data_IF_981023069653
#
_entry.id   IF_981023069653
#
_cell.length_a   1.000
_cell.length_b   1.000
_cell.length_c   1.000
_cell.angle_alpha   90.00
_cell.angle_beta   90.00
_cell.angle_gamma   90.00
#
_symmetry.space_group_name_H-M   'P 1'
#
loop_
_entity.id
_entity.type
_entity.pdbx_description
1 polymer ?
#
# COMPACT_ATOMS: atom_id res chain seq x y z
N UNK A 1 16.08 6.60 -22.71
CA UNK A 1 15.65 5.74 -23.37
C UNK A 1 14.86 4.86 -22.49
N UNK A 2 13.48 5.17 -22.63
CA UNK A 2 12.77 4.37 -21.49
C UNK A 2 12.25 3.12 -21.31
N UNK A 3 12.66 2.62 -20.34
CA UNK A 3 12.38 0.83 -20.89
C UNK A 3 11.30 0.43 -19.24
N UNK A 4 10.43 1.34 -19.36
CA UNK A 4 8.90 0.58 -19.14
C UNK A 4 7.97 -0.52 -19.86
N UNK A 5 7.56 -1.47 -19.35
CA UNK A 5 6.63 -1.83 -19.94
C UNK A 5 5.23 -1.02 -20.57
N UNK A 6 5.58 -0.59 -22.28
CA UNK A 6 4.49 -0.03 -23.10
C UNK A 6 3.23 -0.94 -22.37
N UNK A 7 2.44 -0.65 -22.30
CA UNK A 7 1.06 -0.30 -21.60
C UNK A 7 0.09 0.06 -23.46
N UNK A 8 -0.56 -1.03 -23.84
CA UNK A 8 -0.88 -0.98 -25.36
C UNK A 8 -2.36 -0.64 -24.70
N UNK A 9 -3.23 -0.14 -23.35
CA UNK A 9 -4.12 0.06 -22.99
C UNK A 9 -4.38 0.25 -22.08
N UNK A 10 -3.63 0.90 -20.72
CA UNK A 10 -3.99 1.69 -19.36
C UNK A 10 -5.36 1.47 -19.09
N UNK A 11 -5.86 1.23 -17.85
CA UNK A 11 -7.07 1.17 -17.00
C UNK A 11 -6.83 2.69 -17.22
N UNK A 12 -8.15 3.87 -16.79
CA UNK A 12 -8.75 4.64 -16.37
C UNK A 12 -7.48 4.82 -15.09
N UNK A 13 -7.60 4.38 -13.80
CA UNK A 13 -6.62 4.48 -12.57
C UNK A 13 -5.53 4.45 -12.80
N UNK A 14 -4.69 3.92 -14.09
CA UNK A 14 -3.33 3.68 -14.37
C UNK A 14 -2.99 5.04 -14.99
N UNK A 15 -3.98 5.90 -16.19
CA UNK A 15 -3.71 6.55 -16.89
C UNK A 15 -3.65 7.96 -15.59
N UNK A 16 -4.91 8.02 -15.01
CA UNK A 16 -5.02 9.06 -14.18
C UNK A 16 -3.87 9.34 -12.86
N UNK A 17 -3.20 8.16 -12.29
CA UNK A 17 -2.75 7.77 -11.03
C UNK A 17 -1.10 7.98 -12.25
N UNK A 18 -0.76 7.77 -13.67
CA UNK A 18 0.78 8.30 -13.77
C UNK A 18 0.41 9.64 -14.25
N UNK A 19 -0.50 10.09 -14.27
CA UNK A 19 -0.46 11.87 -15.18
C UNK A 19 -0.36 12.71 -13.40
N UNK A 20 -0.87 11.89 -12.35
CA UNK A 20 -0.74 12.86 -11.08
C UNK A 20 0.78 12.63 -11.03
N UNK A 21 1.22 11.67 -10.61
CA UNK A 21 2.12 11.17 -10.32
C UNK A 21 3.80 11.72 -10.90
N UNK A 22 3.50 11.78 -12.18
CA UNK A 22 4.22 12.25 -13.08
C UNK A 22 4.13 14.17 -12.86
N UNK A 23 3.42 14.75 -12.82
CA UNK A 23 3.60 15.84 -12.24
C UNK A 23 4.58 16.15 -11.13
N UNK A 24 4.31 15.72 -9.88
CA UNK A 24 5.18 15.07 -8.81
C UNK A 24 6.32 14.75 -9.12
N UNK A 25 6.14 13.79 -10.44
CA UNK A 25 8.07 13.23 -10.58
C UNK A 25 8.42 14.70 -11.32
N UNK A 26 8.05 15.31 -12.23
CA UNK A 26 8.88 16.31 -13.10
C UNK A 26 8.92 17.62 -12.12
N UNK A 27 8.73 17.82 -10.98
CA UNK A 27 9.22 18.83 -9.85
C UNK A 27 10.35 19.16 -9.62
N UNK A 28 11.08 20.46 -9.99
CA UNK A 28 12.57 20.12 -9.79
C UNK A 28 12.98 21.04 -8.61
N UNK A 29 11.98 21.36 -7.64
CA UNK A 29 12.30 21.83 -6.47
C UNK A 29 13.17 20.43 -5.19
N UNK A 30 15.09 21.13 -4.83
CA UNK A 30 15.48 20.24 -4.46
C UNK A 30 15.85 20.76 -3.37
N UNK A 31 15.24 20.07 -2.36
CA UNK A 31 15.09 20.32 -0.93
C UNK A 31 15.02 19.43 -0.19
N UNK A 32 15.63 18.47 0.12
CA UNK A 32 15.73 16.58 0.96
C UNK A 32 15.84 15.65 -0.54
N UNK A 33 15.83 14.26 -0.04
CA UNK A 33 15.89 13.09 -0.61
C UNK A 33 14.69 13.04 -0.41
N UNK A 34 13.84 13.39 -0.68
CA UNK A 34 11.93 12.92 -1.32
C UNK A 34 11.64 11.71 -2.07
N UNK A 35 11.79 10.73 -1.72
CA UNK A 35 11.47 9.59 -2.39
C UNK A 35 9.89 9.88 -3.14
N UNK A 36 10.43 9.74 -4.54
CA UNK A 36 8.69 9.88 -5.38
C UNK A 36 8.61 8.62 -5.50
N UNK A 37 7.34 8.27 -4.70
CA UNK A 37 6.95 7.00 -4.44
C UNK A 37 5.02 7.33 -4.61
N UNK A 38 4.49 6.32 -5.59
CA UNK A 38 2.88 6.17 -6.11
C UNK A 38 2.66 5.27 -5.25
N UNK A 39 1.53 5.13 -4.01
CA UNK A 39 1.24 4.41 -3.09
C UNK A 39 -0.68 3.98 -3.75
N UNK A 40 -0.76 2.68 -4.16
CA UNK A 40 -1.68 2.00 -4.62
C UNK A 40 -2.52 1.11 -3.92
N UNK A 41 -3.63 1.36 -2.71
CA UNK A 41 -4.41 0.46 -2.16
C UNK A 41 -5.08 -0.46 -3.36
N UNK A 42 -5.37 -2.35 -3.06
CA UNK A 42 -5.79 -2.86 -4.00
C UNK A 42 -6.11 -3.40 -3.00
N UNK A 43 -7.39 -4.29 -3.68
CA UNK A 43 -8.75 -4.77 -2.96
C UNK A 43 -8.39 -6.03 -3.26
N UNK A 44 -8.02 -6.80 -1.73
CA UNK A 44 -7.94 -8.10 -2.06
C UNK A 44 -9.11 -8.89 -2.09
N UNK A 45 -10.39 -8.84 -2.10
CA UNK A 45 -11.49 -9.68 -1.85
C UNK A 45 -11.62 -10.31 -2.99
N UNK A 46 -10.72 -9.90 -4.19
CA UNK A 46 -10.85 -10.74 -5.64
C UNK A 46 -10.03 -11.30 -5.65
N UNK A 47 -9.00 -11.20 -5.20
CA UNK A 47 -7.73 -11.66 -5.49
C UNK A 47 -7.24 -12.96 -4.43
N UNK A 48 -8.27 -13.63 -3.33
CA UNK A 48 -7.68 -14.49 -2.86
C UNK A 48 -8.43 -15.95 -3.14
N UNK A 49 -7.94 -16.87 -2.93
CA UNK A 49 -8.25 -18.06 -3.06
C UNK A 49 -8.55 -18.97 -2.05
N UNK A 50 -10.17 -18.91 -1.75
CA UNK A 50 -11.14 -18.90 -2.09
C UNK A 50 -11.49 -17.29 -2.26
N UNK A 51 -12.31 -16.43 -2.61
CA UNK A 51 -12.00 -14.92 -2.87
C UNK A 51 -13.47 -14.71 -1.96
N UNK A 52 -13.49 -13.40 -1.00
CA UNK A 52 -13.84 -13.39 -0.66
C UNK A 52 -15.38 -12.21 -0.74
N UNK A 53 -16.33 -12.52 -0.33
CA UNK A 53 -17.58 -11.46 -0.14
C UNK A 53 -17.42 -10.19 -0.61
N UNK A 54 -17.88 -9.41 -1.74
CA UNK A 54 -18.02 -7.91 -2.22
C UNK A 54 -17.75 -7.29 -1.06
N UNK A 55 -19.05 -7.50 -0.24
CA UNK A 55 -19.49 -6.80 0.95
C UNK A 55 -19.66 -7.47 2.45
N UNK A 56 -18.32 -7.90 2.71
CA UNK A 56 -17.58 -8.09 3.81
C UNK A 56 -17.29 -7.23 4.69
N UNK A 57 -17.60 -7.27 5.61
CA UNK A 57 -17.29 -6.13 6.81
C UNK A 57 -15.80 -6.18 7.23
N UNK A 58 -14.84 -5.04 6.84
CA UNK A 58 -13.63 -4.65 6.95
C UNK A 58 -12.89 -3.68 5.76
N UNK A 59 -11.55 -3.74 6.28
CA UNK A 59 -10.62 -2.79 5.08
C UNK A 59 -9.67 -4.35 4.58
N UNK A 60 -10.04 -4.81 3.43
CA UNK A 60 -9.49 -6.00 2.75
C UNK A 60 -8.55 -5.32 1.78
N UNK A 61 -7.48 -4.48 2.03
CA UNK A 61 -6.53 -3.80 1.01
C UNK A 61 -4.89 -4.38 1.73
N UNK A 62 -4.22 -4.37 0.49
CA UNK A 62 -2.56 -4.50 0.57
C UNK A 62 -1.96 -3.16 -0.64
N UNK A 63 -1.16 -2.31 -0.04
CA UNK A 63 -0.40 -1.31 -0.73
C UNK A 63 0.41 -1.55 -1.89
N UNK A 64 0.42 -1.55 -3.06
CA UNK A 64 0.74 -1.74 -4.23
C UNK A 64 2.00 -0.08 -3.85
N UNK A 65 3.34 -0.18 -3.37
CA UNK A 65 4.31 0.67 -3.57
C UNK A 65 5.37 0.66 -5.15
N UNK A 66 4.74 1.84 -5.54
CA UNK A 66 5.37 2.12 -6.89
C UNK A 66 6.91 3.17 -6.41
N UNK A 67 8.10 2.50 -7.09
CA UNK A 67 8.85 3.59 -7.17
C UNK A 67 9.51 3.75 -8.66
N UNK A 68 9.68 4.80 -8.79
CA UNK A 68 10.60 5.98 -10.03
C UNK A 68 11.81 5.91 -10.04
N UNK A 69 12.74 5.27 -10.75
CA UNK A 69 14.42 5.69 -10.59
C UNK A 69 15.08 6.93 -11.28
N UNK A 70 13.82 7.78 -11.95
CA UNK A 70 14.27 8.43 -12.72
C UNK A 70 13.67 9.69 -12.58
N UNK A 71 13.85 11.48 -12.89
CA UNK A 71 13.49 12.63 -12.53
C UNK A 71 13.24 12.68 -13.37
N UNK A 72 13.05 11.79 -14.61
CA UNK A 72 12.23 12.01 -16.30
C UNK A 72 11.56 11.41 -16.06
N UNK A 73 10.20 12.21 -16.59
CA UNK A 73 8.70 12.40 -16.64
C UNK A 73 8.56 11.42 -17.67
N UNK A 74 8.05 9.64 -17.96
CA UNK A 74 7.41 9.29 -18.79
C UNK A 74 5.95 8.58 -18.24
N UNK A 75 4.94 8.78 -18.54
CA UNK A 75 3.77 8.96 -18.43
C UNK A 75 3.38 7.01 -18.93
N UNK A 76 3.47 7.05 -20.34
CA UNK A 76 3.60 5.57 -20.45
C UNK A 76 4.07 4.64 -19.49
N UNK A 77 5.48 4.47 -19.28
CA UNK A 77 6.06 3.94 -18.68
C UNK A 77 5.81 4.40 -16.97
N UNK A 78 5.60 5.17 -16.34
CA UNK A 78 4.59 4.78 -14.96
C UNK A 78 3.99 4.59 -15.22
N UNK A 79 2.52 4.48 -16.19
CA UNK A 79 1.40 3.56 -16.20
C UNK A 79 1.81 2.56 -16.21
N UNK A 80 2.65 2.08 -16.85
CA UNK A 80 3.16 0.49 -16.57
C UNK A 80 4.41 -0.03 -15.28
N UNK A 81 5.02 0.59 -14.58
CA UNK A 81 4.99 0.29 -13.57
C UNK A 81 3.84 0.64 -12.36
N UNK A 82 2.97 1.33 -12.52
CA UNK A 82 1.73 0.92 -11.62
C UNK A 82 0.97 -0.08 -12.07
N UNK A 83 0.68 -0.60 -13.09
CA UNK A 83 0.09 -1.48 -13.56
C UNK A 83 1.21 -3.17 -13.21
N UNK A 84 2.35 -3.14 -13.40
CA UNK A 84 3.01 -3.90 -12.75
C UNK A 84 2.98 -3.91 -11.49
N UNK A 85 3.09 -3.17 -10.44
CA UNK A 85 3.13 -3.18 -9.32
C UNK A 85 1.72 -3.90 -8.98
N UNK A 86 1.08 -3.34 -8.95
CA UNK A 86 -0.62 -3.74 -8.67
C UNK A 86 -0.83 -5.53 -9.37
N UNK A 87 -0.59 -5.23 -10.36
CA UNK A 87 -0.87 -7.10 -10.82
C UNK A 87 -0.12 -8.25 -9.75
N UNK A 88 1.18 -7.94 -9.42
CA UNK A 88 2.38 -8.45 -8.88
C UNK A 88 1.23 -8.75 -7.63
N UNK A 89 0.26 -7.94 -6.69
CA UNK A 89 -0.52 -8.65 -5.56
C UNK A 89 -1.34 -9.42 -6.45
N UNK A 90 -1.54 -10.66 -6.36
CA UNK A 90 -2.21 -11.60 -6.22
C UNK A 90 -2.24 -12.53 -5.53
N UNK A 91 -2.79 -14.10 -5.32
CA UNK A 91 -3.00 -14.65 -4.42
C UNK A 91 -1.44 -15.37 -3.99
N UNK A 92 -0.94 -16.00 -5.28
CA UNK A 92 0.44 -16.14 -4.72
C UNK A 92 1.36 -15.39 -3.60
N UNK A 93 1.65 -14.02 -4.52
CA UNK A 93 2.19 -13.01 -3.38
C UNK A 93 1.40 -13.06 -2.02
N UNK A 94 0.12 -13.09 -1.94
CA UNK A 94 -0.54 -12.70 -0.74
C UNK A 94 -0.50 -14.01 -0.18
N UNK A 95 -0.06 -15.16 -0.32
CA UNK A 95 0.07 -16.45 0.67
C UNK A 95 1.32 -16.47 1.09
N UNK A 96 2.30 -15.79 -0.23
CA UNK A 96 4.05 -15.85 0.49
C UNK A 96 3.67 -14.86 1.38
N UNK A 97 3.07 -13.66 1.43
CA UNK A 97 3.61 -12.55 2.58
C UNK A 97 2.22 -12.64 4.02
N UNK A 98 1.78 -13.15 3.73
CA UNK A 98 0.67 -13.49 5.29
C UNK A 98 0.21 -15.02 5.59
N UNK A 99 0.53 -16.09 4.78
CA UNK A 99 0.51 -17.43 4.93
C UNK A 99 1.73 -18.45 5.05
N UNK A 100 3.11 -17.95 4.66
CA UNK A 100 4.30 -18.72 5.61
C UNK A 100 4.25 -17.36 7.15
N UNK A 101 4.64 -18.79 7.95
CA UNK A 101 4.69 -18.03 9.31
C UNK A 101 6.58 -17.45 9.30
N UNK A 102 7.46 -16.83 8.31
CA UNK A 102 7.93 -15.68 8.21
C UNK A 102 7.61 -15.11 9.41
N UNK A 103 8.36 -14.53 10.65
CA UNK A 103 8.00 -13.42 11.71
C UNK A 103 8.49 -11.99 11.18
N UNK A 104 8.09 -11.90 9.60
CA UNK A 104 7.30 -10.79 8.89
C UNK A 104 6.00 -11.40 8.81
N UNK A 105 5.08 -10.64 9.86
CA UNK A 105 3.75 -10.66 10.39
C UNK A 105 3.71 -8.83 9.87
N UNK A 106 3.36 -8.86 8.17
CA UNK A 106 3.10 -7.43 7.52
C UNK A 106 2.58 -6.32 8.80
N UNK A 107 2.96 -5.40 9.64
CA UNK A 107 3.03 -4.67 10.31
C UNK A 107 2.54 -3.86 9.21
N UNK A 108 0.93 -3.59 8.90
CA UNK A 108 0.34 -2.89 7.49
C UNK A 108 -0.01 -1.57 8.46
N UNK A 109 1.05 -0.69 9.45
CA UNK A 109 1.06 0.54 10.24
C UNK A 109 0.23 1.48 9.46
N UNK A 110 -0.67 1.85 9.55
CA UNK A 110 -0.99 3.41 8.34
C UNK A 110 -1.48 4.07 10.02
N UNK A 111 -0.72 5.10 9.74
CA UNK A 111 -0.43 5.82 10.84
C UNK A 111 -1.39 7.69 9.73
N UNK A 112 -2.47 7.68 10.72
CA UNK A 112 -3.08 9.16 10.28
C UNK A 112 -3.04 9.84 11.43
N UNK A 113 -2.30 11.02 11.42
CA UNK A 113 -2.71 12.41 12.14
C UNK A 113 -4.17 12.79 11.95
N UNK A 114 -5.13 12.51 13.34
CA UNK A 114 -5.66 13.25 13.52
C UNK A 114 -5.81 14.83 13.98
N UNK A 115 -6.76 15.68 13.39
CA UNK A 115 -6.03 16.96 12.96
C UNK A 115 -6.10 17.70 14.62
N UNK A 116 -4.92 17.92 15.47
CA UNK A 116 -5.29 18.24 16.64
C UNK A 116 -5.43 17.35 17.80
N UNK A 117 -6.19 16.50 17.28
CA UNK A 117 -6.30 15.36 18.55
C UNK A 117 -5.85 13.88 18.55
N UNK A 118 -4.93 13.73 17.87
CA UNK A 118 -3.35 13.15 17.77
C UNK A 118 -3.53 12.21 16.65
N UNK A 119 -2.97 10.50 16.84
CA UNK A 119 -2.38 9.31 15.88
C UNK A 119 -3.24 8.61 15.90
N UNK A 120 -3.78 8.00 14.81
CA UNK A 120 -4.69 6.48 14.19
C UNK A 120 -3.82 6.01 13.68
N UNK A 121 -3.46 4.35 14.43
CA UNK A 121 -2.63 3.54 13.84
C UNK A 121 -3.68 2.48 13.38
N UNK A 122 -4.19 2.28 12.36
CA UNK A 122 -4.51 0.70 11.79
C UNK A 122 -3.31 -0.24 11.87
N UNK A 123 -3.36 -1.05 12.54
CA UNK A 123 -2.82 -2.43 12.23
C UNK A 123 -3.32 -3.80 12.23
N UNK A 124 -2.78 -4.61 10.70
CA UNK A 124 -3.27 -6.02 10.62
C UNK A 124 -1.92 -6.87 11.06
N UNK A 125 -2.33 -7.77 11.67
CA UNK A 125 -1.41 -9.16 12.42
C UNK A 125 -2.13 -10.73 12.14
N UNK A 126 -1.41 -11.51 11.84
CA UNK A 126 -1.54 -12.56 11.83
C UNK A 126 -2.74 -12.89 13.53
N UNK A 127 -3.98 -14.13 13.56
CA UNK A 127 -4.64 -13.81 15.12
C UNK A 127 -4.11 -14.09 16.13
N UNK A 128 -2.98 -14.86 15.84
CA UNK A 128 -2.12 -15.38 17.09
C UNK A 128 -1.41 -13.91 17.53
N UNK A 129 -0.59 -13.24 16.43
CA UNK A 129 0.53 -12.14 17.05
C UNK A 129 -0.81 -10.68 17.39
N UNK A 130 -1.73 -10.68 17.01
CA UNK A 130 -2.71 -10.26 17.62
C UNK A 130 -3.00 -10.02 18.42
N UNK A 131 -3.16 -11.12 19.06
CA UNK A 131 -3.66 -11.76 20.42
C UNK A 131 -1.94 -11.34 21.28
N UNK A 132 -1.42 -11.67 21.22
CA UNK A 132 0.14 -10.76 21.57
C UNK A 132 0.31 -9.59 22.07
N UNK A 133 -0.20 -8.82 20.88
CA UNK A 133 0.19 -7.40 20.31
C UNK A 133 -0.62 -6.48 21.26
N UNK A 134 -2.08 -6.78 21.29
CA UNK A 134 -2.99 -6.15 22.54
C UNK A 134 -2.85 -6.48 23.92
N UNK A 135 -1.84 -7.30 24.25
CA UNK A 135 -1.66 -7.82 25.84
C UNK A 135 0.01 -6.90 26.08
N UNK A 136 0.39 -6.32 25.03
CA UNK A 136 1.91 -5.49 25.43
C UNK A 136 1.92 -4.06 26.30
N UNK A 137 2.25 -4.50 27.57
CA UNK A 137 2.15 -3.37 28.30
C UNK A 137 2.73 -2.06 27.51
N UNK A 138 4.18 -2.43 26.77
CA UNK A 138 4.90 -0.96 25.86
C UNK A 138 3.70 -0.44 25.11
N UNK A 139 3.13 -1.09 24.67
CA UNK A 139 1.73 -0.86 23.73
C UNK A 139 0.99 0.01 24.50
N UNK A 140 0.06 -0.38 25.35
CA UNK A 140 -0.83 -0.07 26.16
C UNK A 140 -0.96 1.15 27.20
N UNK A 141 0.61 1.54 27.19
CA UNK A 141 1.21 2.46 27.78
C UNK A 141 0.57 3.85 27.06
N UNK A 142 0.48 3.50 25.64
CA UNK A 142 0.49 4.67 25.12
C UNK A 142 -0.74 4.93 23.70
N UNK A 143 -1.09 3.34 23.39
CA UNK A 143 -2.36 3.36 22.76
C UNK A 143 -3.67 2.67 23.55
N UNK A 144 -4.63 3.36 23.07
CA UNK A 144 -6.04 2.18 23.25
C UNK A 144 -6.11 1.71 22.08
N UNK A 145 -7.18 0.41 22.04
CA UNK A 145 -7.14 -0.55 21.43
C UNK A 145 -8.41 -0.23 21.06
N UNK A 146 -9.49 0.21 21.60
CA UNK A 146 -10.81 0.65 20.75
C UNK A 146 -11.24 2.36 21.08
N UNK A 147 -10.67 3.69 20.58
CA UNK A 147 -10.65 4.71 20.81
C UNK A 147 -11.95 4.97 20.94
N UNK A 148 -12.52 5.62 21.80
CA UNK A 148 -13.95 6.39 21.41
C UNK A 148 -13.53 7.10 20.88
N UNK A 149 -14.00 7.45 19.35
CA UNK A 149 -14.40 8.66 18.92
C UNK A 149 -15.84 8.93 19.15
#
# INVERSE_FOLDING_TARGET
MSNGPYLGRPTRIEAVSALMWGGFVGEKKESKKVYKVAAHNVDLRKRLDPPLPQHCIGNIIHTAMVKWPTKVVDYNGLGGKIHESISLINNDYIRQVYADNTDQGLLLQTIREIDGEGIEAWVTLSEEAMLRFEKNSNILAYASVSPRI
#
